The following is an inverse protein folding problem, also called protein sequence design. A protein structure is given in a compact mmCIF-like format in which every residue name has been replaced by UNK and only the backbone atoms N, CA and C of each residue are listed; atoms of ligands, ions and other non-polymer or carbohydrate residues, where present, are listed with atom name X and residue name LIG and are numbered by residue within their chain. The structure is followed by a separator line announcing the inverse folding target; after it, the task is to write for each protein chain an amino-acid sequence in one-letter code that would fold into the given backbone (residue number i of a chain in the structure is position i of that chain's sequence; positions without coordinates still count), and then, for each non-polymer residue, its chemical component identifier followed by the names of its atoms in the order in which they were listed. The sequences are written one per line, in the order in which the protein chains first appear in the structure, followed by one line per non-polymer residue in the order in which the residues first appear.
data_IF_828442531865
#
_entry.id   IF_828442531865
#
_cell.length_a   1.000
_cell.length_b   1.000
_cell.length_c   1.000
_cell.angle_alpha   90.00
_cell.angle_beta   90.00
_cell.angle_gamma   90.00
#
_symmetry.space_group_name_H-M   'P 1'
#
loop_
_entity.id
_entity.type
_entity.pdbx_description
1 polymer ?
#
# COMPACT_ATOMS: atom_id res chain seq x y z
N UNK A 1 -4.11 -9.09 19.03
CA UNK A 1 -4.63 -9.57 18.24
C UNK A 1 -6.00 -9.88 18.04
N UNK A 2 -6.63 -8.58 17.75
CA UNK A 2 -8.23 -9.22 17.55
C UNK A 2 -8.83 -8.38 16.45
N UNK A 3 -8.79 -8.55 15.40
CA UNK A 3 -9.22 -7.84 14.00
C UNK A 3 -8.87 -8.06 12.80
N UNK A 4 -7.59 -8.57 12.68
CA UNK A 4 -6.92 -8.85 11.26
C UNK A 4 -7.49 -10.46 10.85
N UNK A 5 -8.31 -11.04 9.67
CA UNK A 5 -9.01 -12.18 9.82
C UNK A 5 -7.61 -12.80 8.53
N UNK A 6 -7.16 -12.14 8.36
CA UNK A 6 -6.14 -13.22 6.96
C UNK A 6 -4.94 -13.90 7.62
N UNK A 7 -5.04 -14.71 6.97
CA UNK A 7 -3.50 -15.85 7.28
C UNK A 7 -2.46 -15.30 6.29
N UNK A 8 -1.17 -15.09 6.64
CA UNK A 8 0.03 -14.95 6.37
C UNK A 8 0.41 -15.95 5.47
N UNK A 9 1.21 -16.19 4.24
CA UNK A 9 1.86 -17.28 3.58
C UNK A 9 2.73 -16.72 3.37
N UNK A 10 3.81 -17.28 2.89
CA UNK A 10 5.16 -17.05 2.62
C UNK A 10 5.55 -18.09 1.40
N UNK A 11 5.34 -18.18 0.80
CA UNK A 11 5.94 -19.42 -0.40
C UNK A 11 7.74 -19.55 -0.12
N UNK A 12 8.64 -18.81 0.17
CA UNK A 12 9.92 -18.83 0.45
C UNK A 12 10.00 -17.43 0.62
N UNK A 13 11.40 -17.50 2.03
CA UNK A 13 11.32 -16.11 2.38
C UNK A 13 11.68 -14.76 1.67
N UNK A 14 10.70 -13.89 2.10
CA UNK A 14 10.80 -12.58 1.16
C UNK A 14 11.87 -11.70 1.96
N UNK A 15 12.53 -11.19 1.09
CA UNK A 15 13.30 -10.16 1.03
C UNK A 15 12.98 -8.25 0.43
N UNK A 16 13.68 -7.95 1.53
CA UNK A 16 13.82 -6.88 0.13
C UNK A 16 15.32 -5.75 0.13
N UNK A 17 15.27 -5.68 -1.05
CA UNK A 17 17.03 -4.61 -1.46
C UNK A 17 16.54 -3.08 -1.32
N UNK A 18 17.00 -2.75 -0.46
CA UNK A 18 17.01 -1.12 -0.55
C UNK A 18 18.15 -0.67 -1.07
N UNK A 19 17.95 0.88 -1.73
CA UNK A 19 18.70 1.35 -2.62
C UNK A 19 19.72 2.25 -1.84
N UNK A 20 18.84 2.84 -0.74
CA UNK A 20 19.32 3.50 0.18
C UNK A 20 19.37 2.21 1.47
N UNK A 21 20.65 2.52 2.03
CA UNK A 21 20.17 1.80 3.48
C UNK A 21 19.72 2.23 4.27
N UNK A 22 19.04 1.47 5.51
CA UNK A 22 17.92 1.68 6.47
C UNK A 22 19.16 1.90 7.82
N UNK A 23 19.21 2.15 9.07
CA UNK A 23 19.68 1.72 10.02
C UNK A 23 18.70 0.88 10.59
N UNK A 24 19.39 -0.02 11.18
CA UNK A 24 18.92 -1.37 12.22
C UNK A 24 19.62 -1.95 12.78
N UNK A 25 19.38 -1.48 14.06
CA UNK A 25 20.86 -2.57 15.41
C UNK A 25 21.95 -1.76 15.36
N UNK A 26 22.08 -0.30 14.92
CA UNK A 26 23.12 0.94 14.87
C UNK A 26 24.04 0.30 13.65
N UNK A 27 23.48 -0.35 12.79
CA UNK A 27 24.62 -0.41 11.49
C UNK A 27 23.20 -0.14 10.18
N UNK A 28 23.60 -0.06 9.12
CA UNK A 28 23.27 0.45 7.93
C UNK A 28 23.19 -1.35 7.61
N UNK A 29 21.88 -1.21 6.89
CA UNK A 29 21.22 -2.52 6.33
C UNK A 29 20.55 -2.55 4.92
N UNK A 30 21.62 -3.29 4.01
CA UNK A 30 20.85 -2.73 3.03
C UNK A 30 20.19 -3.35 1.93
N UNK A 31 19.47 -5.38 2.62
CA UNK A 31 19.07 -6.09 1.97
C UNK A 31 17.99 -6.55 3.43
N UNK A 32 16.97 -6.31 3.67
CA UNK A 32 15.68 -6.89 4.79
C UNK A 32 15.45 -8.06 4.65
N UNK A 33 15.25 -9.03 5.54
CA UNK A 33 14.12 -10.14 5.39
C UNK A 33 12.86 -9.77 5.89
N UNK A 34 11.24 -9.63 5.11
CA UNK A 34 10.20 -9.50 6.09
C UNK A 34 9.85 -10.61 7.27
N UNK A 35 10.22 -9.80 8.25
CA UNK A 35 9.99 -11.21 9.10
C UNK A 35 8.07 -11.12 9.79
N UNK A 36 7.96 -12.10 11.01
CA UNK A 36 6.87 -12.09 11.62
C UNK A 36 6.73 -10.55 12.07
N UNK A 37 7.45 -10.27 12.64
CA UNK A 37 7.06 -8.96 13.68
C UNK A 37 6.80 -7.70 12.43
N UNK A 38 7.24 -7.83 11.00
CA UNK A 38 6.51 -6.84 10.36
C UNK A 38 5.16 -7.23 9.46
N UNK A 39 4.83 -8.34 9.53
CA UNK A 39 3.82 -9.09 9.14
C UNK A 39 2.56 -8.50 10.29
N UNK A 40 2.78 -8.85 11.83
CA UNK A 40 2.37 -7.98 12.72
C UNK A 40 1.82 -6.75 12.27
N UNK A 41 2.85 -5.84 11.89
CA UNK A 41 2.78 -4.73 11.95
C UNK A 41 2.38 -3.95 10.89
N UNK A 42 1.91 -4.83 9.79
CA UNK A 42 0.93 -5.09 8.64
C UNK A 42 -0.61 -5.06 9.17
N UNK A 43 -0.57 -6.41 9.66
CA UNK A 43 -2.22 -6.55 10.28
C UNK A 43 -2.96 -5.21 11.28
N UNK A 44 -1.85 -4.33 12.12
CA UNK A 44 -1.86 -3.55 12.76
C UNK A 44 -2.57 -2.13 12.39
N UNK A 45 -1.55 -2.18 10.97
CA UNK A 45 -1.74 -1.07 10.47
C UNK A 45 -2.66 -0.69 9.69
N UNK A 46 -3.49 -2.21 9.01
CA UNK A 46 -4.41 -2.68 8.06
C UNK A 46 -5.81 -2.32 9.03
N UNK A 47 -5.39 -2.93 10.44
CA UNK A 47 -6.72 -2.71 11.13
C UNK A 47 -7.05 -1.11 11.49
N UNK A 48 -5.85 -0.08 12.10
CA UNK A 48 -5.94 0.90 11.58
C UNK A 48 -6.51 2.00 10.60
N UNK A 49 -6.19 1.24 9.49
CA UNK A 49 -6.65 1.73 8.41
C UNK A 49 -8.16 1.75 8.07
N UNK A 50 -8.53 0.34 8.36
CA UNK A 50 -9.99 0.18 8.33
C UNK A 50 -10.53 0.89 9.28
N UNK A 51 -10.49 1.07 10.28
CA UNK A 51 -11.19 2.47 11.20
C UNK A 51 -11.06 4.05 10.87
N UNK A 52 -9.86 4.06 9.82
CA UNK A 52 -9.99 5.64 9.34
C UNK A 52 -10.88 5.27 8.18
N UNK A 53 -10.84 4.31 7.67
CA UNK A 53 -12.28 4.11 6.36
C UNK A 53 -13.47 4.08 6.83
N UNK A 54 -13.84 3.89 8.20
CA UNK A 54 -15.09 3.74 8.72
C UNK A 54 -15.11 4.36 9.12
N UNK A 55 -14.84 5.54 9.60
CA UNK A 55 -14.64 6.95 10.31
C UNK A 55 -14.72 8.20 9.17
N UNK A 56 -13.90 8.51 8.15
CA UNK A 56 -14.27 8.80 6.92
C UNK A 56 -15.64 8.69 5.92
N UNK A 57 -16.07 7.59 5.94
CA UNK A 57 -17.09 7.32 5.45
C UNK A 57 -18.66 7.37 6.46
N UNK A 58 -18.41 6.97 7.86
CA UNK A 58 -19.03 7.93 8.74
C UNK A 58 -19.48 9.23 8.01
N UNK A 59 -18.12 10.36 7.91
CA UNK A 59 -19.23 11.21 7.83
C UNK A 59 -19.43 11.64 6.55
N UNK A 60 -18.35 10.88 5.63
CA UNK A 60 -19.50 11.50 3.66
C UNK A 60 -21.20 10.88 4.25
N UNK A 61 -21.51 9.79 4.69
CA UNK A 61 -22.68 9.80 5.01
C UNK A 61 -23.74 10.95 6.05
N UNK A 62 -23.06 11.25 6.46
CA UNK A 62 -23.24 12.35 7.27
C UNK A 62 -23.59 13.81 6.58
N UNK A 63 -22.51 14.00 5.13
CA UNK A 63 -22.42 14.68 4.56
C UNK A 63 -23.33 14.75 3.36
N UNK A 64 -24.30 13.51 3.57
CA UNK A 64 -25.15 13.43 2.04
C UNK A 64 -23.95 13.06 0.68
N UNK A 65 -22.95 12.51 0.99
CA UNK A 65 -21.87 12.42 -0.45
C UNK A 65 -22.74 11.85 -1.19
N UNK A 66 -22.48 11.90 -2.56
CA UNK A 66 -22.61 10.51 -3.28
C UNK A 66 -21.58 9.31 -3.41
N UNK A 67 -22.06 8.39 -3.71
CA UNK A 67 -21.29 7.38 -4.15
C UNK A 67 -19.73 7.46 -4.57
N UNK A 68 -20.03 7.91 -5.89
CA UNK A 68 -18.87 8.74 -6.24
C UNK A 68 -17.49 9.03 -5.42
N UNK A 69 -18.09 10.30 -4.81
CA UNK A 69 -17.84 10.99 -3.45
C UNK A 69 -17.07 10.31 -2.81
N UNK A 70 -17.70 9.46 -1.91
CA UNK A 70 -16.95 8.09 -1.00
C UNK A 70 -16.06 7.07 -1.25
N UNK A 71 -16.00 7.20 -2.49
CA UNK A 71 -15.09 6.26 -3.54
C UNK A 71 -13.59 7.19 -3.31
N UNK A 72 -13.72 8.22 -4.14
CA UNK A 72 -12.73 9.41 -3.95
C UNK A 72 -12.17 9.36 -2.50
N UNK A 73 -12.89 9.75 -1.90
CA UNK A 73 -13.20 9.91 0.10
C UNK A 73 -12.24 9.13 -0.16
N UNK A 74 -12.65 7.44 0.11
CA UNK A 74 -11.78 6.42 0.65
C UNK A 74 -10.49 5.92 -0.41
N UNK A 75 -10.45 6.48 -1.34
CA UNK A 75 -9.20 6.79 -2.34
C UNK A 75 -7.55 7.64 -1.50
N UNK A 76 -8.49 8.82 -1.13
CA UNK A 76 -7.53 9.64 -0.32
C UNK A 76 -7.49 9.50 0.47
N UNK A 77 -8.06 8.51 2.01
CA UNK A 77 -7.88 8.15 2.87
C UNK A 77 -6.80 7.29 2.88
N UNK A 78 -6.64 6.11 1.95
CA UNK A 78 -5.49 5.12 1.84
C UNK A 78 -4.21 6.19 1.33
N UNK A 79 -4.41 6.61 0.40
CA UNK A 79 -3.20 7.46 0.32
C UNK A 79 -2.77 8.30 1.42
N UNK A 80 -3.67 9.18 2.37
CA UNK A 80 -3.32 10.06 3.34
C UNK A 80 -2.71 9.06 4.45
N UNK A 81 -3.41 7.93 4.72
CA UNK A 81 -2.76 7.21 5.86
C UNK A 81 -1.32 6.27 5.43
N UNK A 82 -0.69 6.04 4.40
CA UNK A 82 0.71 5.51 4.00
C UNK A 82 1.49 6.71 3.65
N UNK A 83 0.99 8.18 4.27
CA UNK A 83 1.88 8.95 3.91
C UNK A 83 1.94 9.99 5.41
N UNK A 84 0.95 10.39 5.90
CA UNK A 84 0.85 11.68 6.65
C UNK A 84 1.35 11.04 7.88
N UNK A 85 1.32 9.90 8.65
CA UNK A 85 1.65 9.54 9.91
C UNK A 85 2.98 9.44 9.78
N UNK A 86 4.09 9.17 8.50
CA UNK A 86 5.68 9.56 8.46
C UNK A 86 5.77 11.25 9.09
N UNK A 87 4.66 11.88 8.61
CA UNK A 87 5.14 13.97 9.19
C UNK A 87 4.77 13.73 10.44
N UNK A 88 6.07 13.32 11.35
CA UNK A 88 6.21 14.28 12.55
C UNK A 88 5.94 15.42 12.89
N UNK A 89 4.29 15.43 13.81
CA UNK A 89 4.41 16.78 14.60
C UNK A 89 5.62 17.60 15.15
N UNK A 90 5.56 18.33 14.98
CA UNK A 90 7.19 19.66 15.32
C UNK A 90 6.18 20.37 17.12
N UNK A 91 4.74 20.23 16.66
CA UNK A 91 4.21 21.06 17.47
C UNK A 91 2.54 20.42 17.82
N UNK A 92 2.42 20.83 19.44
CA UNK A 92 0.93 20.14 19.91
C UNK A 92 0.23 21.22 19.45
N UNK A 93 0.81 22.44 19.36
CA UNK A 93 -0.44 23.40 18.86
C UNK A 93 -1.60 23.31 17.84
N UNK A 94 -1.03 22.61 16.63
CA UNK A 94 -1.50 22.81 15.74
C UNK A 94 -1.05 21.69 14.22
N UNK A 95 -1.71 20.66 13.47
CA UNK A 95 -1.02 20.32 12.52
C UNK A 95 -0.21 20.80 11.84
N UNK A 96 1.16 20.62 11.31
CA UNK A 96 1.55 20.79 10.31
C UNK A 96 1.27 20.93 9.08
N UNK A 97 1.47 21.90 8.34
CA UNK A 97 1.06 22.43 6.79
C UNK A 97 0.59 21.28 5.96
N UNK A 98 1.76 20.07 5.82
CA UNK A 98 1.42 18.55 4.99
C UNK A 98 0.29 17.75 5.88
N UNK A 99 0.10 17.89 6.90
CA UNK A 99 -0.77 16.91 8.09
C UNK A 99 -2.16 17.84 7.44
N UNK A 100 -2.08 19.09 7.21
CA UNK A 100 -3.09 19.99 7.54
C UNK A 100 -3.84 19.76 6.32
N UNK A 101 -2.90 19.47 4.93
CA UNK A 101 -3.86 18.87 3.55
C UNK A 101 -3.69 17.48 3.34
N UNK A 102 -3.28 16.82 4.24
CA UNK A 102 -4.23 15.49 4.23
C UNK A 102 -5.79 15.37 4.93
N UNK A 103 -5.57 16.15 6.14
CA UNK A 103 -6.90 16.68 6.37
C UNK A 103 -8.25 17.59 5.52
N UNK A 104 -7.45 18.36 4.56
CA UNK A 104 -8.54 18.75 3.68
C UNK A 104 -9.02 18.26 2.70
N UNK A 105 -8.43 16.93 2.61
CA UNK A 105 -8.24 15.62 1.74
C UNK A 105 -9.86 14.99 2.14
N UNK A 106 -9.52 14.41 3.43
CA UNK A 106 -10.24 13.58 4.23
C UNK A 106 -11.86 14.24 4.32
N UNK A 107 -11.26 15.60 4.32
CA UNK A 107 -13.10 16.51 5.13
C UNK A 107 -13.39 17.91 4.41
N UNK A 108 -14.23 17.32 3.51
CA UNK A 108 -14.98 18.40 2.95
C UNK A 108 -15.32 19.32 3.49
N UNK A 109 -16.11 19.44 4.88
CA UNK A 109 -16.32 20.15 5.31
C UNK A 109 -15.13 21.28 6.21
N UNK A 110 -14.10 20.97 6.59
CA UNK A 110 -12.98 21.47 7.07
C UNK A 110 -12.28 21.55 6.11
N UNK A 111 -12.25 21.38 4.95
CA UNK A 111 -11.50 22.47 3.69
C UNK A 111 -12.32 23.67 3.53
N UNK A 112 -13.88 23.78 3.47
CA UNK A 112 -14.99 24.50 3.64
C UNK A 112 -14.52 25.37 4.72
N UNK A 113 -14.38 25.37 5.90
CA UNK A 113 -14.20 26.23 7.03
C UNK A 113 -12.82 26.44 7.19
N UNK A 114 -11.73 25.98 6.85
CA UNK A 114 -10.29 25.77 6.98
C UNK A 114 -9.49 26.34 6.28
N UNK A 115 -9.88 26.32 4.55
CA UNK A 115 -9.60 26.83 3.36
C UNK A 115 -9.50 28.72 3.60
N UNK A 116 -8.20 29.06 3.17
CA UNK A 116 -8.29 30.66 2.70
C UNK A 116 -7.14 30.96 1.83
N UNK A 117 -6.71 31.66 0.72
CA UNK A 117 -5.84 32.11 0.26
C UNK A 117 -4.87 33.40 1.15
N UNK A 118 -5.45 33.44 2.45
CA UNK A 118 -4.40 34.38 3.28
C UNK A 118 -4.35 33.48 4.00
N UNK A 119 -2.70 33.15 3.92
CA UNK A 119 -1.87 32.25 5.12
C UNK A 119 -1.83 32.50 6.40
N UNK A 120 -2.13 33.74 6.71
CA UNK A 120 -2.65 33.89 8.11
C UNK A 120 -3.78 33.72 8.96
N UNK A 121 -4.71 33.76 7.60
CA UNK A 121 -6.33 33.22 8.01
C UNK A 121 -6.14 31.72 8.06
N UNK A 122 -5.49 31.14 7.48
CA UNK A 122 -5.77 30.08 7.17
C UNK A 122 -4.55 29.26 8.52
N UNK A 123 -3.67 29.73 9.15
CA UNK A 123 -2.90 29.32 10.36
C UNK A 123 -3.49 29.63 11.49
N UNK A 124 -4.16 30.79 11.52
CA UNK A 124 -5.76 30.83 12.42
C UNK A 124 -6.55 30.29 12.47
N UNK A 125 -7.36 29.51 11.27
CA UNK A 125 -8.49 28.95 11.53
C UNK A 125 -8.19 27.33 12.07
N UNK A 126 -6.95 27.03 11.26
CA UNK A 126 -5.81 25.46 11.68
C UNK A 126 -5.50 25.63 13.42
N UNK A 127 -5.04 26.94 13.61
CA UNK A 127 -4.55 26.58 15.20
C UNK A 127 -5.88 26.48 15.66
N UNK A 128 -6.98 26.84 15.65
CA UNK A 128 -8.17 26.30 16.41
C UNK A 128 -9.40 25.04 16.67
N UNK A 129 -8.80 24.10 15.57
CA UNK A 129 -8.98 22.69 15.69
C UNK A 129 -8.55 22.20 17.25
N UNK A 130 -9.81 21.91 17.52
CA UNK A 130 -9.78 20.90 18.80
C UNK A 130 -9.34 19.50 18.40
N UNK A 131 -9.23 18.72 19.57
CA UNK A 131 -9.10 17.43 19.38
C UNK A 131 -10.19 16.75 18.82
N UNK A 132 -11.35 17.08 19.52
CA UNK A 132 -12.49 16.64 18.75
C UNK A 132 -13.17 16.26 17.26
N UNK A 133 -12.38 18.14 16.59
CA UNK A 133 -12.19 18.50 15.20
C UNK A 133 -11.59 17.22 14.57
N UNK A 134 -10.71 16.49 15.13
CA UNK A 134 -9.69 15.11 14.71
C UNK A 134 -9.65 14.05 14.92
N UNK A 135 -11.10 13.56 15.77
CA UNK A 135 -10.71 12.64 16.01
C UNK A 135 -11.08 11.60 15.35
N UNK A 136 -11.52 12.04 14.17
CA UNK A 136 -11.72 11.19 12.57
C UNK A 136 -10.55 10.77 11.95
N UNK A 137 -9.72 11.51 12.26
CA UNK A 137 -7.99 11.30 11.88
C UNK A 137 -7.39 11.21 13.18
N UNK A 138 -7.51 10.35 13.95
CA UNK A 138 -6.73 10.01 14.91
C UNK A 138 -5.52 9.15 14.66
N UNK A 139 -5.74 8.34 13.52
CA UNK A 139 -5.01 7.41 13.29
C UNK A 139 -3.23 8.35 12.71
N UNK A 140 -3.58 9.14 11.68
CA UNK A 140 -3.11 10.15 11.86
C UNK A 140 -1.73 11.00 12.40
N UNK A 141 -2.39 11.15 13.08
CA UNK A 141 -1.84 11.71 14.56
C UNK A 141 -0.62 10.57 15.66
N UNK A 142 -1.04 9.52 15.36
CA UNK A 142 -0.81 8.93 16.46
C UNK A 142 0.88 8.38 16.42
N UNK A 143 1.56 8.23 16.76
CA UNK A 143 3.43 7.63 17.09
C UNK A 143 3.28 6.12 16.47
N UNK A 144 2.44 5.26 17.18
CA UNK A 144 2.23 4.09 16.37
C UNK A 144 2.07 3.71 15.25
N UNK A 145 1.25 4.59 14.98
CA UNK A 145 0.75 4.51 13.44
C UNK A 145 2.04 4.57 12.88
N UNK A 146 2.87 5.90 12.90
CA UNK A 146 3.31 6.37 12.06
C UNK A 146 4.54 5.21 12.22
N UNK A 147 5.25 4.12 13.31
CA UNK A 147 5.99 3.12 13.15
C UNK A 147 5.57 2.11 12.48
N UNK A 148 4.59 1.59 12.45
CA UNK A 148 3.42 0.73 11.67
C UNK A 148 4.18 1.08 10.42
N UNK A 149 3.21 1.54 9.99
CA UNK A 149 3.71 2.97 8.30
C UNK A 149 4.96 2.95 7.91
N UNK A 150 6.26 3.41 8.58
CA UNK A 150 7.27 3.29 8.31
C UNK A 150 7.87 1.93 8.47
N UNK A 151 7.98 1.32 9.00
CA UNK A 151 7.96 -0.48 8.84
C UNK A 151 7.48 -0.99 7.48
N UNK A 152 5.93 -0.37 7.32
CA UNK A 152 5.45 -1.08 6.08
C UNK A 152 6.36 -0.35 4.48
N UNK A 153 6.94 0.77 4.52
CA UNK A 153 7.42 1.67 3.54
C UNK A 153 9.29 0.82 3.83
N UNK A 154 9.63 -0.07 4.62
CA UNK A 154 10.50 -0.65 4.33
C UNK A 154 11.05 -1.94 4.51
N UNK A 155 9.55 -2.63 4.69
CA UNK A 155 9.78 -4.15 5.20
C UNK A 155 9.70 -4.75 3.45
N UNK A 156 8.03 -4.61 3.25
CA UNK A 156 7.86 -5.20 2.18
C UNK A 156 7.85 -4.54 0.84
N UNK A 157 8.17 -5.65 -0.32
CA UNK A 157 8.77 -4.96 -1.88
C UNK A 157 7.64 -5.27 -2.48
N UNK A 158 7.19 -4.60 -3.71
CA UNK A 158 6.04 -4.58 -4.24
C UNK A 158 6.72 -6.01 -5.23
N UNK A 159 7.62 -6.33 -5.60
CA UNK A 159 7.99 -8.16 -5.87
C UNK A 159 8.62 -8.82 -5.04
N UNK A 160 8.03 -9.72 -4.74
CA UNK A 160 8.91 -10.80 -3.88
C UNK A 160 9.93 -11.72 -4.73
N UNK A 161 10.07 -11.26 -6.18
CA UNK A 161 11.53 -12.49 -7.09
C UNK A 161 12.16 -12.02 -6.71
N UNK A 162 13.95 -12.77 -6.28
CA UNK A 162 15.04 -12.00 -6.31
C UNK A 162 15.49 -11.52 -7.07
N UNK A 163 15.82 -10.40 -6.83
CA UNK A 163 16.64 -9.44 -7.84
C UNK A 163 15.34 -8.19 -8.48
N UNK A 164 13.79 -8.67 -8.37
CA UNK A 164 13.15 -7.32 -8.49
C UNK A 164 12.87 -6.50 -7.47
N UNK A 165 13.00 -7.32 -5.97
CA UNK A 165 12.06 -6.76 -4.93
C UNK A 165 13.18 -5.73 -3.85
N UNK A 166 13.25 -4.69 -5.45
CA UNK A 166 14.29 -3.16 -4.78
C UNK A 166 12.88 -2.47 -4.36
N UNK A 167 11.73 -2.59 -5.02
CA UNK A 167 10.81 -1.24 -5.16
C UNK A 167 9.91 -1.56 -3.70
N UNK A 168 9.41 -0.40 -2.94
CA UNK A 168 8.72 -0.75 -1.64
C UNK A 168 6.95 -1.17 -2.27
N UNK A 169 6.62 -1.60 -1.92
CA UNK A 169 5.06 -1.88 -2.08
C UNK A 169 4.23 -0.56 -1.77
N UNK A 170 4.48 0.40 -0.78
CA UNK A 170 3.71 1.28 -1.15
C UNK A 170 4.50 2.42 -1.90
N UNK A 171 5.10 2.02 -2.29
CA UNK A 171 5.74 2.99 -3.47
C UNK A 171 5.45 2.67 -4.90
N UNK A 172 5.09 1.27 -5.10
CA UNK A 172 4.35 0.74 -6.30
C UNK A 172 3.23 1.02 -6.30
N UNK A 173 1.98 0.59 -5.49
CA UNK A 173 0.51 0.92 -5.10
C UNK A 173 0.60 2.47 -5.51
N UNK A 174 1.03 3.53 -4.74
CA UNK A 174 0.97 4.90 -4.79
C UNK A 174 1.02 5.30 -6.38
N UNK A 175 2.34 5.08 -7.10
CA UNK A 175 3.15 5.34 -8.59
C UNK A 175 1.53 5.14 -9.32
N UNK A 176 1.06 3.47 -9.31
CA UNK A 176 0.20 3.02 -10.19
C UNK A 176 -1.18 3.30 -9.98
N UNK A 177 -1.40 3.69 -8.52
CA UNK A 177 -3.15 4.21 -8.67
C UNK A 177 -2.84 5.82 -9.38
N UNK A 178 -1.81 6.91 -8.98
CA UNK A 178 -1.42 8.14 -9.92
C UNK A 178 -1.60 7.72 -11.59
N UNK A 179 -0.72 6.76 -11.95
CA UNK A 179 -0.69 6.22 -13.65
C UNK A 179 -1.92 6.09 -13.88
N UNK A 180 -2.52 5.08 -13.36
CA UNK A 180 -3.97 4.54 -13.54
C UNK A 180 -5.29 5.84 -13.64
N UNK A 181 -5.38 6.90 -12.55
CA UNK A 181 -6.00 7.87 -12.88
C UNK A 181 -6.02 8.98 -14.31
N UNK A 182 -4.20 8.64 -14.27
CA UNK A 182 -4.06 10.14 -15.49
C UNK A 182 -3.87 9.24 -17.11
N UNK A 183 -3.76 7.74 -16.95
CA UNK A 183 -4.21 7.13 -18.13
C UNK A 183 -5.93 7.24 -17.91
N UNK A 184 -6.56 6.91 -17.66
CA UNK A 184 -8.07 6.57 -17.70
C UNK A 184 -8.90 8.01 -17.61
N UNK A 185 -8.19 9.25 -17.36
CA UNK A 185 -8.42 10.35 -17.67
C UNK A 185 -8.19 10.94 -19.05
N UNK A 186 -7.20 10.69 -19.25
CA UNK A 186 -6.65 11.16 -20.72
C UNK A 186 -7.29 10.46 -22.11
N UNK A 187 -7.94 8.84 -21.40
CA UNK A 187 -9.06 8.37 -22.89
C UNK A 187 -10.37 8.97 -22.11
N UNK A 188 -10.93 9.39 -21.63
CA UNK A 188 -12.24 10.19 -21.26
C UNK A 188 -12.77 9.50 -20.53
N UNK A 189 -12.10 8.81 -19.28
CA UNK A 189 -13.17 8.14 -17.98
C UNK A 189 -12.96 9.07 -16.94
N UNK A 190 -14.55 9.25 -16.53
CA UNK A 190 -15.09 10.50 -15.70
C UNK A 190 -15.91 10.06 -14.37
N UNK A 191 -15.66 10.86 -13.40
CA UNK A 191 -16.53 10.67 -12.06
C UNK A 191 -16.21 9.29 -11.59
N UNK A 192 -17.89 8.11 -11.35
CA UNK A 192 -17.34 6.63 -10.80
C UNK A 192 -16.44 6.02 -10.93
N UNK A 193 -16.43 5.86 -12.74
CA UNK A 193 -15.75 4.94 -13.23
C UNK A 193 -14.27 5.42 -13.12
N UNK A 194 -13.64 6.00 -12.42
CA UNK A 194 -12.67 6.59 -12.64
C UNK A 194 -12.21 6.62 -10.91
N UNK A 195 -13.13 6.75 -10.07
CA UNK A 195 -13.21 6.84 -8.53
C UNK A 195 -12.82 5.09 -8.52
N UNK A 196 -13.80 4.13 -8.92
CA UNK A 196 -13.61 3.13 -8.86
C UNK A 196 -12.23 1.99 -9.64
N UNK A 197 -11.33 2.80 -10.93
CA UNK A 197 -10.36 2.68 -10.73
C UNK A 197 -9.06 3.08 -10.19
N UNK A 198 -9.10 4.21 -9.53
CA UNK A 198 -8.40 4.65 -8.26
C UNK A 198 -8.38 3.71 -7.24
N UNK A 199 -9.45 3.61 -6.26
CA UNK A 199 -9.66 2.85 -5.68
C UNK A 199 -8.89 0.91 -5.81
N UNK A 200 -9.18 0.85 -6.77
CA UNK A 200 -8.74 -0.57 -7.47
C UNK A 200 -7.21 -0.15 -7.58
N UNK A 201 -6.58 0.09 -8.00
CA UNK A 201 -5.26 0.66 -8.54
C UNK A 201 -4.26 0.55 -6.47
N UNK A 202 -5.22 1.45 -5.47
CA UNK A 202 -4.72 1.47 -4.63
C UNK A 202 -4.84 0.00 -4.19
N UNK A 203 -5.44 -0.86 -4.25
CA UNK A 203 -6.22 -2.38 -3.56
C UNK A 203 -5.53 -3.29 -3.89
N UNK A 204 -4.60 -3.43 -5.49
CA UNK A 204 -3.93 -4.55 -6.29
C UNK A 204 -3.23 -5.03 -5.66
N UNK A 205 -2.40 -4.39 -4.96
CA UNK A 205 -1.15 -5.40 -4.97
C UNK A 205 -0.85 -5.04 -2.96
N UNK A 206 -1.67 -4.39 -2.77
CA UNK A 206 -1.56 -4.60 -1.01
C UNK A 206 -1.55 -6.31 -0.31
N UNK A 207 -2.23 -7.53 -1.12
CA UNK A 207 -2.65 -8.16 -0.93
C UNK A 207 -1.13 -9.02 -0.54
N UNK A 208 -0.47 -8.71 -1.21
CA UNK A 208 1.37 -9.01 -1.72
C UNK A 208 1.35 -9.66 -0.25
N UNK A 209 1.39 -9.01 0.74
CA UNK A 209 2.08 -8.57 1.81
C UNK A 209 1.91 -9.52 2.86
N UNK A 210 0.19 -9.98 2.55
CA UNK A 210 -0.59 -11.00 3.40
C UNK A 210 -0.20 -12.44 2.50
N UNK A 211 -0.30 -12.64 1.04
CA UNK A 211 0.08 -13.82 0.61
C UNK A 211 0.59 -13.23 -0.94
N UNK A 212 1.99 -12.98 -1.35
CA UNK A 212 2.53 -13.12 -2.49
C UNK A 212 1.90 -13.98 -3.67
N UNK A 213 1.78 -15.11 -3.71
CA UNK A 213 0.99 -15.88 -4.26
C UNK A 213 0.04 -16.13 -4.83
N UNK A 214 -1.38 -15.73 -4.16
CA UNK A 214 -2.57 -15.49 -4.00
C UNK A 214 -3.01 -14.13 -3.52
N UNK A 215 -2.64 -13.03 -4.04
CA UNK A 215 -2.94 -11.78 -3.19
C UNK A 215 -3.90 -10.98 -3.97
N UNK A 216 -5.38 -11.84 -3.90
CA UNK A 216 -6.22 -11.21 -5.31
C UNK A 216 -7.33 -10.57 -5.00
N UNK A 217 -8.04 -10.67 -3.58
CA UNK A 217 -8.86 -9.21 -3.70
C UNK A 217 -9.62 -9.70 -1.92
N UNK A 218 -9.17 -10.55 -1.29
CA UNK A 218 -9.24 -10.57 0.27
C UNK A 218 -9.53 -9.44 1.31
N UNK A 219 -8.01 -9.09 1.07
CA UNK A 219 -7.44 -8.18 1.59
C UNK A 219 -8.41 -6.47 1.31
N UNK A 220 -8.42 -6.54 0.15
CA UNK A 220 -9.33 -5.40 -0.62
C UNK A 220 -10.73 -5.65 -0.30
N UNK A 221 -11.75 -6.78 0.06
CA UNK A 221 -12.96 -7.04 0.29
C UNK A 221 -12.90 -7.13 2.17
N UNK A 222 -12.00 -7.24 2.49
CA UNK A 222 -12.02 -6.99 3.79
C UNK A 222 -12.35 -5.50 4.58
N UNK A 223 -11.39 -4.55 3.43
CA UNK A 223 -10.88 -3.38 3.91
C UNK A 223 -12.08 -2.51 3.78
N UNK A 224 -12.88 -3.16 2.85
CA UNK A 224 -14.33 -2.13 2.36
C UNK A 224 -15.86 -2.67 2.78
N UNK A 225 -16.12 -4.05 2.67
CA UNK A 225 -17.12 -4.92 3.43
C UNK A 225 -17.94 -3.63 4.48
N UNK A 226 -19.16 -3.49 4.21
CA UNK A 226 -19.63 -2.87 5.10
C UNK A 226 -19.27 -1.34 5.12
N UNK A 227 -18.68 -0.98 4.17
CA UNK A 227 -18.15 0.26 3.99
C UNK A 227 -19.11 0.98 2.85
N UNK A 228 -18.93 0.17 1.56
CA UNK A 228 -19.33 0.12 0.25
C UNK A 228 -20.45 -0.42 0.16
N UNK A 229 -21.70 0.01 -0.83
CA UNK A 229 -22.41 -1.59 -1.12
C UNK A 229 -22.03 -2.29 -1.96
N UNK A 230 -22.70 -3.58 -2.14
CA UNK A 230 -22.48 -4.64 -2.93
C UNK A 230 -22.10 -4.80 -3.94
N UNK A 231 -22.73 -3.63 -4.66
CA UNK A 231 -22.23 -3.31 -6.88
C UNK A 231 -20.71 -2.67 -6.19
N UNK A 232 -20.80 -1.65 -5.71
CA UNK A 232 -19.85 -0.91 -5.54
C UNK A 232 -18.41 -2.15 -5.24
N UNK A 233 -18.59 -2.29 -4.22
CA UNK A 233 -17.63 -3.26 -3.73
C UNK A 233 -17.12 -4.32 -5.03
N UNK A 234 -18.41 -5.23 -5.49
CA UNK A 234 -18.25 -6.01 -6.37
C UNK A 234 -17.06 -5.30 -7.60
N UNK A 235 -17.74 -4.02 -7.98
CA UNK A 235 -16.78 -3.28 -9.36
C UNK A 235 -15.34 -3.14 -8.88
N UNK A 236 -15.02 -2.83 -7.42
CA UNK A 236 -13.62 -2.36 -7.26
C UNK A 236 -13.07 -3.94 -7.37
N UNK A 237 -13.81 -5.43 -6.41
CA UNK A 237 -12.97 -6.37 -6.36
C UNK A 237 -12.63 -6.86 -7.88
N UNK A 238 -13.41 -7.09 -8.68
CA UNK A 238 -13.63 -7.34 -10.32
C UNK A 238 -12.12 -6.63 -11.02
N UNK A 239 -12.27 -5.49 -10.73
CA UNK A 239 -10.75 -4.75 -11.07
C UNK A 239 -9.63 -5.17 -10.65
N UNK A 240 -9.39 -5.27 -9.33
CA UNK A 240 -8.49 -5.42 -8.31
C UNK A 240 -7.94 -7.14 -8.94
N UNK A 241 -9.06 -7.83 -9.20
CA UNK A 241 -9.30 -9.43 -9.40
C UNK A 241 -9.04 -9.65 -10.93
N UNK A 242 -8.88 -8.83 -11.87
CA UNK A 242 -9.05 -9.16 -13.23
C UNK A 242 -7.95 -8.53 -14.01
N UNK A 243 -6.99 -7.48 -13.25
CA UNK A 243 -6.40 -6.56 -13.62
C UNK A 243 -4.91 -7.40 -14.37
N UNK A 244 -4.75 -8.23 -13.92
CA UNK A 244 -3.90 -9.44 -14.69
C UNK A 244 -4.38 -10.48 -16.21
N UNK A 245 -5.81 -10.29 -16.14
CA UNK A 245 -6.19 -10.81 -16.75
C UNK A 245 -6.87 -10.05 -18.39
N UNK A 246 -6.90 -9.33 -18.70
CA UNK A 246 -6.99 -8.62 -19.39
C UNK A 246 -6.29 -7.01 -19.44
N UNK A 247 -6.49 -6.35 -21.03
CA UNK A 247 -5.77 -4.96 -21.14
C UNK A 247 -6.64 -4.40 -20.52
N UNK A 248 -6.15 -3.89 -19.21
CA UNK A 248 -6.91 -2.24 -19.13
C UNK A 248 -5.80 -1.54 -18.23
N UNK A 249 -6.28 0.20 -18.08
CA UNK A 249 -5.57 1.11 -18.15
C UNK A 249 -5.06 0.57 -16.25
N UNK A 250 -5.30 -0.20 -15.67
CA UNK A 250 -4.83 -0.59 -14.32
C UNK A 250 -3.09 -1.92 -14.69
N UNK A 251 -3.08 -2.34 -15.56
CA UNK A 251 -2.23 -3.34 -15.93
C UNK A 251 -1.29 -2.40 -16.63
N UNK A 252 -1.85 -1.37 -17.53
CA UNK A 252 -0.37 -0.85 -18.15
C UNK A 252 -0.22 0.24 -17.24
N UNK A 253 -0.60 0.65 -15.96
CA UNK A 253 -0.15 1.77 -15.17
C UNK A 253 0.69 0.56 -13.96
N UNK A 254 0.33 -0.35 -14.05
CA UNK A 254 1.18 -1.36 -13.34
C UNK A 254 2.38 -2.13 -13.61
N UNK A 255 2.46 -1.95 -15.00
CA UNK A 255 3.60 -1.88 -15.94
C UNK A 255 4.55 -0.79 -16.02
N UNK A 256 3.83 0.00 -16.13
CA UNK A 256 4.48 1.46 -16.27
C UNK A 256 5.46 1.62 -14.78
N UNK A 257 4.60 1.95 -13.98
CA UNK A 257 5.18 1.71 -12.29
C UNK A 257 6.55 0.53 -11.81
N UNK A 258 5.81 -0.71 -12.22
CA UNK A 258 7.19 -1.57 -12.25
C UNK A 258 8.20 -1.54 -13.51
N UNK A 259 7.93 -1.01 -14.73
CA UNK A 259 9.38 -0.42 -15.37
C UNK A 259 10.36 0.60 -14.67
N UNK A 260 9.93 2.09 -14.00
CA UNK A 260 10.25 2.72 -13.36
C UNK A 260 11.02 1.98 -12.62
N UNK A 261 10.80 0.87 -11.54
CA UNK A 261 10.88 0.34 -10.45
C UNK A 261 12.33 -0.77 -10.65
N UNK A 262 12.30 -1.21 -12.46
CA UNK A 262 12.97 -2.94 -12.17
C UNK A 262 14.46 -1.75 -13.03
N UNK A 263 15.32 -2.76 -12.37
CA UNK A 263 16.86 -2.42 -12.91
C UNK A 263 17.39 -3.36 -13.57
N UNK A 264 16.28 -4.14 -14.23
CA UNK A 264 16.41 -5.35 -14.92
C UNK A 264 17.47 -5.96 -15.82
N UNK A 265 18.10 -4.50 -16.75
CA UNK A 265 19.56 -4.24 -16.97
C UNK A 265 20.41 -5.12 -15.77
N UNK A 266 20.64 -4.40 -14.86
CA UNK A 266 21.31 -4.74 -13.87
C UNK A 266 21.14 -6.02 -13.25
N UNK A 267 19.63 -6.60 -13.11
CA UNK A 267 19.25 -7.84 -12.43
C UNK A 267 20.04 -8.84 -13.73
N UNK A 268 19.80 -8.81 -14.82
CA UNK A 268 20.69 -9.58 -16.05
C UNK A 268 21.86 -9.66 -16.18
N UNK A 269 22.63 -8.46 -15.85
CA UNK A 269 24.23 -8.28 -16.03
C UNK A 269 24.57 -8.80 -14.48
N UNK A 270 23.95 -9.07 -13.41
CA UNK A 270 24.70 -9.35 -12.23
C UNK A 270 24.41 -10.42 -11.62
N UNK A 271 23.13 -11.31 -12.25
CA UNK A 271 22.49 -12.66 -11.75
C UNK A 271 21.99 -13.16 -12.37
N UNK A 272 21.36 -13.01 -13.93
CA UNK A 272 20.94 -13.47 -15.12
C UNK A 272 21.72 -14.75 -15.29
N UNK A 273 22.74 -14.90 -15.93
CA UNK A 273 23.35 -15.99 -15.93
C UNK A 273 23.38 -17.11 -14.87
N UNK A 274 23.45 -16.53 -13.74
CA UNK A 274 23.09 -17.99 -12.00
C UNK A 274 21.32 -18.42 -12.29
N UNK A 275 20.85 -17.47 -12.45
CA UNK A 275 19.21 -17.73 -12.67
C UNK A 275 19.24 -18.70 -13.93
N UNK A 276 19.66 -18.26 -15.05
CA UNK A 276 19.48 -18.86 -16.68
C UNK A 276 19.64 -20.71 -15.98
N UNK A 277 20.44 -20.83 -15.53
CA UNK A 277 21.41 -22.12 -15.12
C UNK A 277 20.61 -22.61 -13.95
N UNK A 278 19.92 -22.14 -13.24
CA UNK A 278 18.65 -23.13 -12.40
C UNK A 278 17.49 -22.84 -12.87
N UNK A 279 17.25 -22.14 -13.97
CA UNK A 279 16.28 -22.39 -14.94
C UNK A 279 16.12 -23.97 -15.51
N UNK A 280 17.79 -23.83 -16.59
CA UNK A 280 18.14 -25.28 -16.48
C UNK A 280 17.89 -26.25 -15.93
N UNK A 281 17.99 -26.43 -14.91
CA UNK A 281 18.39 -27.91 -13.79
C UNK A 281 17.07 -27.92 -13.24
N UNK A 282 16.21 -27.24 -13.21
CA UNK A 282 14.93 -27.11 -12.34
C UNK A 282 13.73 -27.06 -13.14
N UNK A 283 13.51 -26.68 -14.18
CA UNK A 283 12.52 -26.57 -15.23
C UNK A 283 11.92 -25.19 -14.90
N UNK A 284 10.67 -24.73 -15.50
CA UNK A 284 9.96 -23.51 -15.35
C UNK A 284 11.15 -22.18 -15.79
N UNK A 285 10.52 -21.24 -15.25
CA UNK A 285 10.78 -19.76 -15.60
C UNK A 285 11.13 -18.61 -14.15
N UNK A 286 11.84 -18.03 -14.23
CA UNK A 286 12.01 -17.07 -13.18
C UNK A 286 10.91 -15.98 -12.77
N UNK A 287 10.09 -15.77 -13.85
CA UNK A 287 8.78 -14.71 -14.13
C UNK A 287 7.73 -15.42 -12.88
N UNK A 288 7.95 -17.02 -12.94
CA UNK A 288 6.83 -18.23 -12.14
C UNK A 288 7.08 -18.20 -10.27
N UNK A 289 6.44 -18.22 -9.79
CA UNK A 289 6.48 -18.03 -8.35
C UNK A 289 6.52 -19.47 -8.09
N UNK A 290 5.91 -20.79 -8.76
CA UNK A 290 6.09 -22.01 -8.63
C UNK A 290 8.04 -22.34 -8.86
N UNK A 291 8.63 -21.85 -9.85
CA UNK A 291 10.16 -22.11 -9.79
C UNK A 291 10.97 -21.47 -8.81
N UNK A 292 10.30 -20.30 -7.94
CA UNK A 292 11.52 -20.04 -6.95
C UNK A 292 10.92 -20.55 -5.73
N UNK A 293 10.03 -21.18 -5.52
CA UNK A 293 9.95 -21.93 -4.37
C UNK A 293 10.24 -23.28 -4.74
N UNK A 294 10.37 -24.05 -5.84
CA UNK A 294 11.25 -25.10 -6.19
C UNK A 294 12.87 -24.95 -5.83
N UNK A 295 12.89 -23.89 -6.14
CA UNK A 295 14.66 -23.56 -6.05
C UNK A 295 15.17 -23.47 -4.65
N UNK A 296 13.87 -23.04 -3.72
CA UNK A 296 14.41 -22.87 -2.20
C UNK A 296 13.89 -24.26 -1.41
N UNK A 297 12.99 -25.49 -1.69
CA UNK A 297 12.72 -26.78 -1.74
C UNK A 297 13.96 -27.35 -2.20
N UNK A 298 14.97 -27.12 -3.25
CA UNK A 298 15.74 -28.02 -3.26
C UNK A 298 17.12 -27.45 -2.69
N UNK A 299 17.31 -26.59 -1.94
CA UNK A 299 18.56 -25.98 -1.36
C UNK A 299 18.35 -26.09 0.31
N UNK A 300 17.61 -26.99 0.61
CA UNK A 300 17.00 -27.75 2.53
C UNK A 300 15.74 -26.84 2.60
N UNK A 301 15.46 -25.97 1.89
CA UNK A 301 14.24 -24.92 2.80
C UNK A 301 13.14 -25.40 3.66
N UNK A 302 12.89 -27.10 3.62
CA UNK A 302 11.66 -27.35 3.94
C UNK A 302 12.24 -28.80 5.26
N UNK A 303 13.45 -28.51 5.30
CA UNK A 303 13.98 -29.74 6.57
C UNK A 303 15.72 -29.58 7.00
N UNK A 304 15.25 -28.33 7.94
CA UNK A 304 16.50 -27.48 8.33
C UNK A 304 16.36 -27.07 10.00
N UNK A 305 15.13 -28.33 10.59
CA UNK A 305 14.96 -28.35 12.08
C UNK A 305 15.94 -29.36 12.74
N UNK A 306 17.47 -28.41 13.12
CA UNK A 306 18.29 -29.37 14.13
C UNK A 306 19.43 -29.61 12.70
N UNK A 307 20.59 -29.45 13.03
CA UNK A 307 21.77 -30.18 14.03
C UNK A 307 22.31 -28.96 14.61
N UNK A 308 22.63 -28.76 15.06
CA UNK A 308 23.88 -28.17 16.45
C UNK A 308 24.67 -29.34 16.20
N UNK A 309 25.81 -28.50 16.24
CA UNK A 309 27.44 -28.65 15.55
C UNK A 309 28.46 -27.69 15.47
#
# INVERSE_FOLDING_TARGET
MSGFPLKFEEPYPVYRGLRVPVWEGGKPVSVRRVTDEDRRAFADAMVRLRRLLEKVAGLARVLSAGEEELLNLLADAIVVFLRAPLVQEVSPVAPTPLKAHALLLLAPRLRENLWSQDLYEFARRLSKLSPEDLEFAEELFDSETAELVYRLWIAFPADTRPGYNTSSLLAHTLMTSAIAWALAAARGRSGRELAVLRLSALLHDLGKAVNPARHYEELARWLLQGILDEQALGEVLREVREHHLRESELKEADRLASSADRLERLVERTIGGKIGRMEQLLGGRRDEWGFWRSVWERRGGAGGGGVGG
#
